data_IF_899977719174
#
_entry.id   IF_899977719174
#
_cell.length_a   1.000
_cell.length_b   1.000
_cell.length_c   1.000
_cell.angle_alpha   90.00
_cell.angle_beta   90.00
_cell.angle_gamma   90.00
#
_symmetry.space_group_name_H-M   'P 1'
#
loop_
_entity.id
_entity.type
_entity.pdbx_description
1 polymer ?
#
# COMPACT_ATOMS: atom_id res chain seq x y z
N UNK A 1 -10.89 10.20 -23.86
CA UNK A 1 -10.74 8.88 -24.08
C UNK A 1 -12.04 8.44 -23.94
N UNK A 2 -12.75 7.16 -24.14
CA UNK A 2 -13.85 6.66 -23.59
C UNK A 2 -13.44 5.26 -23.15
N UNK A 3 -13.33 5.50 -21.35
CA UNK A 3 -13.32 4.30 -20.87
C UNK A 3 -14.20 3.57 -20.80
N UNK A 4 -13.76 1.51 -21.19
CA UNK A 4 -14.37 0.83 -21.33
C UNK A 4 -15.07 0.67 -20.45
N UNK A 5 -16.50 0.83 -20.43
CA UNK A 5 -17.85 0.39 -19.23
C UNK A 5 -17.62 -1.03 -18.98
N UNK A 6 -17.36 -1.42 -17.81
CA UNK A 6 -16.89 -3.07 -17.48
C UNK A 6 -18.65 -3.03 -16.77
N UNK A 7 -19.12 -3.96 -17.62
CA UNK A 7 -20.55 -4.52 -17.26
C UNK A 7 -20.48 -5.88 -16.14
N UNK A 8 -21.31 -5.55 -15.21
CA UNK A 8 -21.52 -6.78 -14.07
C UNK A 8 -21.16 -8.07 -14.44
N UNK A 9 -21.93 -8.36 -16.00
CA UNK A 9 -21.75 -9.83 -16.42
C UNK A 9 -20.38 -9.71 -16.75
N UNK A 10 -19.43 -8.99 -17.29
CA UNK A 10 -18.06 -9.14 -17.61
C UNK A 10 -17.05 -9.28 -16.40
N UNK A 11 -17.43 -9.20 -15.27
CA UNK A 11 -17.23 -9.31 -13.97
C UNK A 11 -17.45 -10.87 -13.63
N UNK A 12 -18.49 -11.23 -13.68
CA UNK A 12 -19.24 -12.73 -13.38
C UNK A 12 -18.33 -13.62 -14.19
N UNK A 13 -18.38 -13.52 -15.84
CA UNK A 13 -17.69 -14.29 -16.41
C UNK A 13 -16.49 -14.86 -16.20
N UNK A 14 -15.67 -13.62 -15.85
CA UNK A 14 -13.91 -13.33 -15.30
C UNK A 14 -13.82 -13.90 -14.24
N UNK A 15 -14.99 -14.06 -12.84
CA UNK A 15 -14.77 -14.77 -11.93
C UNK A 15 -15.07 -16.07 -12.10
N UNK A 16 -15.93 -16.41 -12.96
CA UNK A 16 -15.64 -17.93 -13.51
C UNK A 16 -14.97 -18.87 -14.28
N UNK A 17 -14.12 -17.81 -14.92
CA UNK A 17 -12.88 -18.16 -16.15
C UNK A 17 -11.72 -18.56 -14.96
N UNK A 18 -11.21 -17.43 -14.11
CA UNK A 18 -9.80 -17.03 -12.82
C UNK A 18 -10.32 -17.66 -11.65
N UNK A 19 -11.41 -18.44 -11.28
CA UNK A 19 -11.73 -18.97 -10.01
C UNK A 19 -11.77 -17.62 -8.61
N UNK A 20 -11.18 -16.47 -9.10
CA UNK A 20 -11.24 -15.22 -8.25
C UNK A 20 -13.02 -14.57 -7.80
N UNK A 21 -13.02 -14.94 -6.57
CA UNK A 21 -14.37 -14.48 -6.02
C UNK A 21 -15.00 -12.95 -6.61
N UNK A 22 -16.28 -12.62 -7.18
CA UNK A 22 -16.49 -11.42 -7.60
C UNK A 22 -16.56 -10.24 -6.77
N UNK A 23 -16.76 -10.32 -5.56
CA UNK A 23 -16.42 -9.50 -4.31
C UNK A 23 -15.04 -8.76 -5.05
N UNK A 24 -13.77 -9.57 -5.31
CA UNK A 24 -12.49 -9.49 -4.69
C UNK A 24 -11.98 -8.72 -6.61
N UNK A 25 -13.25 -9.38 -7.71
CA UNK A 25 -12.34 -9.35 -8.63
C UNK A 25 -13.01 -7.49 -9.13
N UNK A 26 -14.39 -7.47 -8.59
CA UNK A 26 -15.08 -5.55 -8.26
C UNK A 26 -14.18 -4.75 -7.49
N UNK A 27 -13.67 -5.27 -6.63
CA UNK A 27 -12.95 -4.57 -5.68
C UNK A 27 -11.36 -4.07 -6.38
N UNK A 28 -11.05 -4.94 -7.31
CA UNK A 28 -9.81 -4.70 -8.31
C UNK A 28 -10.84 -3.69 -9.07
N UNK A 29 -11.58 -3.88 -9.99
CA UNK A 29 -12.18 -3.32 -11.00
C UNK A 29 -12.02 -1.67 -9.93
N UNK A 30 -12.81 -1.01 -9.13
CA UNK A 30 -12.85 -0.37 -8.57
C UNK A 30 -11.35 0.57 -8.13
N UNK A 31 -11.02 -0.33 -7.66
CA UNK A 31 -9.07 0.23 -7.30
C UNK A 31 -8.42 0.58 -8.36
N UNK A 32 -8.55 0.03 -10.27
CA UNK A 32 -8.36 0.67 -11.39
C UNK A 32 -8.79 1.80 -11.38
N UNK A 33 -9.76 1.87 -11.67
CA UNK A 33 -10.45 3.44 -11.67
C UNK A 33 -10.24 4.50 -10.96
N UNK A 34 -10.21 4.14 -9.34
CA UNK A 34 -9.48 5.10 -8.85
C UNK A 34 -8.15 5.63 -8.97
N UNK A 35 -7.18 4.01 -9.48
CA UNK A 35 -5.55 4.80 -9.87
C UNK A 35 -5.95 6.02 -11.02
N UNK A 36 -7.09 5.49 -11.99
CA UNK A 36 -7.40 6.46 -13.01
C UNK A 36 -7.82 8.26 -13.37
N UNK A 37 -7.95 8.07 -11.60
CA UNK A 37 -8.89 9.11 -11.39
C UNK A 37 -7.14 10.03 -10.45
N UNK A 38 -6.70 9.09 -10.08
CA UNK A 38 -5.29 9.81 -9.59
C UNK A 38 -4.27 10.29 -10.16
N UNK A 39 -3.67 9.50 -11.06
CA UNK A 39 -3.43 9.34 -12.60
C UNK A 39 -3.72 10.62 -13.54
N UNK A 40 -5.05 11.21 -13.63
CA UNK A 40 -5.55 12.33 -14.52
C UNK A 40 -5.48 13.44 -13.48
N UNK A 41 -5.16 13.77 -12.08
CA UNK A 41 -5.23 14.28 -11.03
C UNK A 41 -3.99 15.16 -10.98
N UNK A 42 -4.03 16.76 -10.67
CA UNK A 42 -2.95 17.34 -10.48
C UNK A 42 -2.34 17.01 -9.38
N UNK A 43 -2.36 15.94 -8.93
CA UNK A 43 -1.58 15.09 -7.82
C UNK A 43 -1.29 13.91 -8.22
N UNK A 44 -0.73 13.75 -9.06
CA UNK A 44 -0.15 12.12 -9.99
C UNK A 44 1.11 12.51 -9.96
N UNK A 45 1.88 13.13 -9.81
CA UNK A 45 3.15 13.90 -9.54
C UNK A 45 3.73 14.17 -8.59
N UNK A 46 3.06 14.36 -7.67
CA UNK A 46 3.55 14.54 -5.78
C UNK A 46 2.84 13.53 -5.37
N UNK A 47 2.29 12.30 -5.76
CA UNK A 47 1.96 11.18 -5.26
C UNK A 47 2.85 9.66 -5.26
N UNK A 48 3.49 9.86 -4.72
CA UNK A 48 4.39 8.26 -5.16
C UNK A 48 3.92 7.42 -4.24
N UNK A 49 3.65 5.72 -5.03
CA UNK A 49 2.96 4.91 -3.98
C UNK A 49 3.91 3.96 -3.09
N UNK A 50 3.88 4.17 -2.05
CA UNK A 50 4.66 2.95 -1.39
C UNK A 50 4.69 1.79 -1.16
N UNK A 51 3.00 0.93 -1.58
CA UNK A 51 2.82 -0.19 -1.47
C UNK A 51 2.03 -0.90 -2.72
N UNK A 52 2.98 -0.75 -3.66
CA UNK A 52 2.58 -1.13 -5.02
C UNK A 52 1.99 -2.52 -5.41
N UNK A 53 2.75 -3.74 -4.19
CA UNK A 53 1.71 -5.32 -4.14
C UNK A 53 0.14 -4.93 -3.38
N UNK A 54 -0.27 -3.66 -3.31
CA UNK A 54 -1.86 -3.43 -3.31
C UNK A 54 -2.25 -3.81 -4.78
N UNK A 55 -1.77 -3.23 -5.57
CA UNK A 55 -2.33 -3.16 -7.24
C UNK A 55 -2.01 -5.03 -7.77
N UNK A 56 -1.86 -5.25 -6.87
CA UNK A 56 -2.10 -6.66 -7.93
C UNK A 56 -2.55 -7.83 -7.59
N UNK A 57 -3.15 -8.96 -8.50
CA UNK A 57 -4.37 -9.50 -8.82
C UNK A 57 -4.44 -11.07 -7.83
N UNK A 58 -3.03 -10.81 -7.36
CA UNK A 58 -2.58 -11.50 -5.65
C UNK A 58 -3.48 -11.07 -4.76
N UNK A 59 -4.11 -9.94 -4.40
CA UNK A 59 -4.03 -8.95 -3.48
C UNK A 59 -5.37 -9.41 -3.51
N UNK A 60 -6.55 -8.92 -4.35
CA UNK A 60 -7.72 -9.45 -5.10
C UNK A 60 -8.22 -10.79 -4.49
N UNK A 61 -7.38 -11.76 -3.76
CA UNK A 61 -7.97 -13.01 -3.91
C UNK A 61 -7.84 -12.92 -2.05
N UNK A 62 -7.16 -11.94 -1.29
CA UNK A 62 -6.16 -12.28 0.24
C UNK A 62 -7.42 -11.10 0.89
N UNK A 63 -7.99 -10.06 0.51
CA UNK A 63 -8.67 -8.89 1.43
C UNK A 63 -9.66 -8.29 1.07
N UNK A 64 -10.66 -8.23 2.29
CA UNK A 64 -11.77 -7.40 2.10
C UNK A 64 -11.67 -5.97 2.36
N UNK A 65 -10.06 -4.65 2.50
CA UNK A 65 -10.22 -3.63 2.60
C UNK A 65 -9.15 -3.48 1.48
N UNK A 66 -8.78 -2.19 0.56
CA UNK A 66 -7.31 -2.12 -0.31
C UNK A 66 -7.21 -1.16 0.48
N UNK A 67 -6.32 -0.79 0.82
CA UNK A 67 -5.09 0.33 1.77
C UNK A 67 -4.14 1.03 0.33
N UNK A 68 -4.16 2.02 -0.27
CA UNK A 68 -2.87 2.71 -1.03
C UNK A 68 -2.47 3.60 -0.37
N UNK A 69 -1.02 3.61 0.25
CA UNK A 69 -0.09 4.32 0.75
C UNK A 69 0.94 5.27 0.07
N UNK A 70 0.34 5.94 0.13
CA UNK A 70 1.14 7.21 -1.03
C UNK A 70 2.24 8.22 -0.10
N UNK A 71 3.37 8.55 -0.69
CA UNK A 71 4.19 9.65 -0.16
C UNK A 71 3.93 10.61 -0.74
N UNK A 72 3.32 12.18 -0.27
CA UNK A 72 3.54 13.25 -1.10
C UNK A 72 4.37 14.11 -1.12
N UNK A 73 4.99 14.42 -2.20
CA UNK A 73 6.24 15.42 -2.09
C UNK A 73 5.96 16.96 -2.06
N UNK A 74 6.42 17.51 -1.49
CA UNK A 74 6.14 18.59 -1.18
C UNK A 74 7.26 19.80 -1.59
N UNK A 75 8.26 19.33 -2.33
CA UNK A 75 9.07 20.28 -3.10
C UNK A 75 8.83 21.33 -3.75
N UNK A 76 8.69 22.54 -3.14
CA UNK A 76 8.73 23.79 -3.60
C UNK A 76 8.68 23.89 -5.26
N UNK A 77 10.22 23.28 -5.68
CA UNK A 77 10.52 23.52 -7.09
C UNK A 77 9.96 22.78 -7.66
N UNK A 78 9.49 21.46 -7.39
CA UNK A 78 8.86 20.90 -8.28
C UNK A 78 7.15 21.52 -8.75
N UNK A 79 6.77 21.36 -7.50
CA UNK A 79 5.33 22.32 -7.22
C UNK A 79 5.14 23.52 -8.46
N UNK A 80 6.34 24.56 -8.37
CA UNK A 80 6.23 25.96 -9.00
C UNK A 80 6.28 25.64 -9.80
N UNK A 81 7.27 24.70 -10.63
CA UNK A 81 7.36 24.16 -12.51
C UNK A 81 6.24 23.65 -12.84
N UNK A 82 5.35 23.17 -11.99
CA UNK A 82 3.91 22.80 -12.82
C UNK A 82 3.09 23.69 -12.44
N UNK A 83 2.78 24.33 -11.97
CA UNK A 83 2.07 25.67 -11.49
C UNK A 83 1.49 25.77 -10.25
N UNK A 84 1.58 24.65 -9.24
CA UNK A 84 0.96 24.45 -8.12
C UNK A 84 2.05 25.42 -7.35
N UNK A 85 1.14 25.72 -6.39
CA UNK A 85 1.23 26.84 -5.48
C UNK A 85 2.09 26.37 -4.63
N UNK A 86 3.08 27.16 -4.25
CA UNK A 86 4.21 26.36 -3.45
C UNK A 86 3.95 27.00 -1.73
N UNK A 87 3.96 25.98 -0.47
CA UNK A 87 4.18 25.66 0.18
C UNK A 87 2.40 25.34 0.80
N UNK A 88 2.03 24.50 0.12
CA UNK A 88 0.76 23.88 0.51
C UNK A 88 1.57 22.41 0.95
N UNK A 89 1.79 22.93 2.51
CA UNK A 89 1.68 21.72 3.10
C UNK A 89 0.62 20.91 3.07
N UNK A 90 1.02 19.10 3.63
CA UNK A 90 0.01 18.32 3.80
C UNK A 90 -0.53 18.38 4.93
N UNK A 91 -1.84 18.65 4.85
CA UNK A 91 -3.32 19.03 5.70
C UNK A 91 -4.41 18.66 5.65
N UNK A 92 -5.15 18.93 6.35
CA UNK A 92 -6.78 18.33 6.32
C UNK A 92 -7.47 18.98 5.34
N UNK A 93 -7.06 20.51 4.79
CA UNK A 93 -7.17 21.01 3.79
C UNK A 93 -6.93 20.54 2.45
N UNK A 94 -5.56 19.89 2.16
CA UNK A 94 -5.56 19.50 0.79
C UNK A 94 -5.62 17.57 0.88
N UNK A 95 -6.23 17.01 1.64
CA UNK A 95 -6.93 15.99 2.32
C UNK A 95 -8.60 16.23 1.10
N UNK A 96 -9.37 17.34 2.38
CA UNK A 96 -10.07 17.64 0.71
C UNK A 96 -10.24 18.20 -0.64
N UNK A 97 -9.25 18.66 -0.46
CA UNK A 97 -9.35 19.01 -2.15
C UNK A 97 -8.73 18.24 -2.84
N UNK A 98 -7.64 16.82 -2.48
CA UNK A 98 -8.05 15.38 -3.18
C UNK A 98 -8.86 14.42 -3.47
N UNK A 99 -10.14 15.06 -2.03
CA UNK A 99 -11.33 13.98 -2.07
C UNK A 99 -12.31 14.57 -2.74
N UNK A 100 -12.33 15.85 -2.95
CA UNK A 100 -13.36 16.65 -3.67
C UNK A 100 -12.59 16.57 -5.36
N UNK A 101 -11.47 16.49 -5.80
CA UNK A 101 -11.67 15.93 -7.19
C UNK A 101 -12.09 14.50 -7.19
N UNK A 102 -11.56 13.63 -6.54
CA UNK A 102 -12.17 12.06 -7.04
C UNK A 102 -13.47 12.31 -6.67
N UNK A 103 -14.24 13.11 -5.97
CA UNK A 103 -15.88 12.64 -5.24
C UNK A 103 -16.62 13.44 -7.09
N UNK A 104 -15.65 14.66 -7.60
CA UNK A 104 -16.18 15.39 -8.78
C UNK A 104 -15.95 14.80 -9.88
N UNK A 105 -15.29 13.76 -10.45
CA UNK A 105 -14.80 13.46 -11.99
C UNK A 105 -16.20 11.98 -12.26
N UNK A 106 -17.01 13.44 -13.00
CA UNK A 106 -18.68 12.27 -13.62
C UNK A 106 -17.81 10.93 -14.54
N UNK A 107 -16.18 11.17 -14.59
CA UNK A 107 -15.65 9.90 -15.54
C UNK A 107 -15.86 8.31 -15.55
N UNK A 108 -16.47 8.08 -14.88
CA UNK A 108 -17.65 6.22 -14.22
C UNK A 108 -18.19 6.70 -14.47
N UNK A 109 -19.14 6.29 -15.77
CA UNK A 109 -20.59 6.63 -15.69
C UNK A 109 -21.60 5.22 -14.42
N UNK A 110 -20.52 4.35 -14.14
CA UNK A 110 -20.81 3.34 -13.04
C UNK A 110 -20.73 2.94 -11.84
N UNK A 111 -19.56 4.14 -11.38
CA UNK A 111 -18.89 4.32 -10.16
C UNK A 111 -19.11 5.71 -9.56
N UNK A 112 -20.18 5.55 -8.63
CA UNK A 112 -20.06 6.48 -7.84
C UNK A 112 -19.29 6.78 -6.47
N UNK A 113 -18.84 7.83 -5.79
CA UNK A 113 -17.79 8.06 -4.97
C UNK A 113 -18.12 8.80 -4.20
N UNK A 114 -18.30 8.10 -2.53
CA UNK A 114 -18.33 8.59 -2.09
C UNK A 114 -17.22 8.56 -0.81
N UNK A 115 -16.98 9.74 0.28
CA UNK A 115 -15.95 9.52 1.23
C UNK A 115 -15.96 10.69 2.13
N UNK A 116 -14.64 10.66 2.90
CA UNK A 116 -14.17 11.53 4.10
C UNK A 116 -12.71 11.67 4.29
N UNK A 117 -12.23 12.54 4.61
CA UNK A 117 -10.84 13.12 4.88
C UNK A 117 -11.02 13.51 6.36
N UNK A 118 -9.45 12.63 6.78
CA UNK A 118 -8.88 12.77 8.36
C UNK A 118 -7.78 13.12 8.16
N UNK A 119 -7.25 14.07 9.03
CA UNK A 119 -5.77 14.24 9.32
C UNK A 119 -5.14 13.50 10.37
N UNK A 120 -3.81 13.43 10.38
CA UNK A 120 -3.06 13.52 11.70
C UNK A 120 -2.07 14.14 11.69
N UNK A 121 -1.02 13.88 12.11
CA UNK A 121 0.21 14.44 12.22
C UNK A 121 1.26 14.29 10.94
N UNK A 122 1.68 15.05 9.88
CA UNK A 122 1.90 15.13 8.87
C UNK A 122 1.24 13.71 8.01
N UNK A 123 0.38 13.57 8.05
CA UNK A 123 -0.63 13.16 7.87
C UNK A 123 -1.90 13.29 7.31
N UNK A 124 -2.83 12.56 5.84
CA UNK A 124 -3.86 12.81 5.50
C UNK A 124 -4.79 11.38 5.41
N UNK A 125 -5.71 10.61 5.86
CA UNK A 125 -6.24 9.50 5.36
C UNK A 125 -7.49 9.57 4.72
N UNK A 126 -7.81 9.23 3.99
CA UNK A 126 -8.97 9.38 2.69
C UNK A 126 -9.90 7.95 3.04
N UNK A 127 -10.99 8.16 3.44
CA UNK A 127 -12.03 7.07 3.64
C UNK A 127 -12.85 6.84 2.29
N UNK A 128 -12.80 6.16 1.22
CA UNK A 128 -13.32 6.42 -0.03
C UNK A 128 -14.45 5.07 -0.36
N UNK A 129 -14.97 5.00 -0.65
CA UNK A 129 -16.37 4.60 -1.13
C UNK A 129 -16.69 4.32 -2.57
N UNK A 130 -16.12 3.52 -3.21
CA UNK A 130 -16.79 3.11 -4.62
C UNK A 130 -17.89 2.61 -4.81
N UNK A 131 -18.96 3.23 -5.43
CA UNK A 131 -20.43 2.42 -5.41
C UNK A 131 -20.78 2.17 -6.98
N UNK A 132 -20.74 0.29 -6.84
CA UNK A 132 -21.38 0.16 -8.22
C UNK A 132 -23.03 -0.64 -8.32
N UNK A 133 -23.53 0.07 -8.85
CA UNK A 133 -25.07 -0.61 -8.57
C UNK A 133 -25.48 -0.56 -7.31
N UNK A 134 -26.00 -1.23 -6.56
CA UNK A 134 -25.94 -1.79 -5.12
C UNK A 134 -24.97 -2.08 -3.89
N UNK A 135 -23.85 -2.62 -4.40
CA UNK A 135 -22.72 -2.46 -3.67
C UNK A 135 -21.56 -1.48 -3.32
N UNK A 136 -20.87 -1.71 -2.67
CA UNK A 136 -19.97 -0.61 -2.14
C UNK A 136 -18.91 -1.48 -1.81
N UNK A 137 -17.72 -0.29 -2.40
CA UNK A 137 -15.90 -1.08 -1.94
C UNK A 137 -15.70 -0.07 -1.51
N UNK A 138 -14.79 -0.41 -0.33
CA UNK A 138 -14.28 0.71 0.46
C UNK A 138 -12.97 0.29 0.15
N UNK A 139 -12.48 1.41 0.34
CA UNK A 139 -10.84 1.84 -0.20
C UNK A 139 -10.11 3.03 1.02
N UNK A 140 -9.22 2.85 1.36
CA UNK A 140 -8.14 3.76 2.64
C UNK A 140 -7.19 4.01 1.56
N UNK A 141 -7.07 5.28 1.84
CA UNK A 141 -6.04 6.03 1.51
C UNK A 141 -4.84 6.66 1.97
N UNK A 142 -3.92 6.24 2.34
CA UNK A 142 -2.97 7.22 3.54
C UNK A 142 -2.51 7.88 2.77
N UNK A 143 -2.10 9.01 3.24
CA UNK A 143 -0.67 9.91 2.50
C UNK A 143 -0.26 10.51 3.77
N UNK A 144 1.48 10.27 3.22
CA UNK A 144 2.05 10.86 4.47
C UNK A 144 2.89 11.72 3.72
N UNK A 145 3.14 12.92 4.43
CA UNK A 145 4.10 13.93 3.74
C UNK A 145 5.64 13.35 3.98
N UNK A 146 6.08 13.47 2.86
CA UNK A 146 7.48 12.76 2.29
C UNK A 146 8.59 14.18 2.71
N UNK A 147 9.50 13.98 4.18
CA UNK A 147 10.45 14.95 4.06
C UNK A 147 11.42 14.38 3.81
N UNK A 148 12.10 13.79 3.19
CA UNK A 148 13.39 13.52 2.60
C UNK A 148 13.82 14.12 1.55
N UNK A 149 15.05 14.98 1.14
CA UNK A 149 15.34 15.43 -0.02
C UNK A 149 16.12 14.31 -0.99
N UNK A 150 16.29 15.15 -2.07
CA UNK A 150 16.41 13.74 -3.09
C UNK A 150 16.31 12.91 -3.52
N UNK A 151 15.13 12.01 -2.80
CA UNK A 151 14.79 10.83 -3.34
C UNK A 151 14.36 11.24 -4.54
N UNK A 152 14.09 9.98 -5.93
CA UNK A 152 13.63 10.12 -7.40
C UNK A 152 12.67 9.24 -7.20
N UNK A 153 11.58 9.26 -7.57
CA UNK A 153 10.59 8.18 -8.07
C UNK A 153 10.19 7.12 -8.93
N UNK A 154 10.53 6.13 -8.74
CA UNK A 154 10.51 4.82 -9.98
C UNK A 154 9.14 5.07 -10.96
N UNK A 155 9.29 5.05 -11.92
CA UNK A 155 8.18 5.11 -13.32
C UNK A 155 7.70 3.63 -13.33
N UNK A 156 6.22 3.53 -12.93
CA UNK A 156 5.87 2.27 -12.64
C UNK A 156 4.63 2.37 -13.83
N UNK A 157 3.89 1.30 -14.37
CA UNK A 157 2.83 1.07 -14.97
C UNK A 157 2.12 0.14 -14.39
N UNK A 158 1.11 0.08 -13.81
CA UNK A 158 -0.17 -0.58 -13.65
C UNK A 158 -0.92 -1.07 -14.97
N UNK A 159 -0.83 -2.31 -15.45
CA UNK A 159 -1.38 -3.25 -16.32
C UNK A 159 -3.25 -3.44 -15.37
N UNK A 160 -4.32 -2.97 -15.91
CA UNK A 160 -5.89 -3.46 -15.56
C UNK A 160 -5.29 -4.92 -15.96
N UNK A 161 -6.52 -5.63 -15.27
CA UNK A 161 -6.94 -6.86 -14.96
C UNK A 161 -7.86 -7.52 -15.80
N UNK A 162 -8.52 -6.25 -16.34
CA UNK A 162 -10.02 -6.15 -17.29
C UNK A 162 -8.95 -6.34 -18.80
N UNK A 163 -9.66 -7.18 -19.96
CA UNK A 163 -8.99 -6.91 -21.11
C UNK A 163 -9.09 -5.55 -21.63
N UNK A 164 -8.76 -4.92 -22.63
CA UNK A 164 -9.04 -3.73 -23.09
C UNK A 164 -8.71 -2.60 -22.62
N UNK A 165 -8.62 -2.75 -21.18
CA UNK A 165 -7.92 -1.58 -19.71
C UNK A 165 -6.95 -1.00 -20.83
N UNK A 166 -6.82 0.84 -20.29
CA UNK A 166 -5.66 1.59 -20.70
C UNK A 166 -4.82 1.07 -19.08
N UNK A 167 -2.85 0.84 -19.93
CA UNK A 167 -2.11 1.16 -18.59
C UNK A 167 -2.09 2.46 -18.02
N UNK A 168 -1.71 2.23 -16.73
CA UNK A 168 -1.96 3.55 -16.10
C UNK A 168 -0.62 3.76 -15.31
N UNK A 169 0.64 4.89 -15.82
CA UNK A 169 1.36 5.24 -15.27
C UNK A 169 1.06 5.53 -13.85
N UNK A 170 2.37 5.11 -13.03
CA UNK A 170 2.22 5.65 -11.59
C UNK A 170 3.96 6.17 -11.11
N UNK A 171 3.89 7.08 -10.11
CA UNK A 171 5.33 7.40 -9.18
C UNK A 171 5.14 6.32 -8.61
N UNK A 172 6.53 4.92 -8.00
CA UNK A 172 6.60 4.34 -6.94
C UNK A 172 7.25 4.88 -5.78
N UNK A 173 7.25 4.98 -4.68
CA UNK A 173 8.34 5.14 -3.71
C UNK A 173 9.55 4.08 -4.00
N UNK A 174 10.69 4.67 -3.56
CA UNK A 174 12.00 3.82 -4.21
C UNK A 174 11.81 3.07 -3.19
N UNK A 175 12.07 1.97 -3.64
CA UNK A 175 12.08 -0.13 -2.38
C UNK A 175 13.24 0.74 -1.59
N UNK A 176 14.31 0.53 -1.93
CA UNK A 176 15.33 0.94 -1.27
C UNK A 176 15.41 1.90 -0.08
N UNK A 177 14.48 3.37 0.18
CA UNK A 177 14.04 3.93 1.14
C UNK A 177 12.86 3.16 1.99
N UNK A 178 11.94 2.51 1.59
CA UNK A 178 11.08 1.67 2.21
C UNK A 178 11.84 0.69 3.26
N UNK A 179 12.88 -0.22 2.70
CA UNK A 179 13.72 -0.75 3.41
C UNK A 179 14.30 -0.51 4.49
N UNK A 180 14.88 1.08 4.12
CA UNK A 180 15.83 1.91 5.07
C UNK A 180 14.79 2.36 5.99
N UNK A 181 13.46 3.05 5.92
CA UNK A 181 12.73 3.42 7.11
C UNK A 181 12.11 1.86 7.62
N UNK A 182 12.04 0.71 7.48
CA UNK A 182 11.72 -0.32 8.55
C UNK A 182 13.06 -0.52 8.96
N UNK A 183 14.04 -0.53 8.29
CA UNK A 183 15.02 -1.31 9.01
C UNK A 183 15.36 -0.23 10.74
N UNK A 184 15.24 1.10 9.81
CA UNK A 184 15.55 1.63 11.25
C UNK A 184 14.67 1.69 12.37
N UNK A 185 13.49 1.47 11.92
CA UNK A 185 12.37 0.80 13.20
C UNK A 185 12.88 -0.50 13.83
N UNK A 186 13.05 -1.31 12.94
CA UNK A 186 13.45 -2.56 13.61
C UNK A 186 14.69 -2.29 14.66
N UNK A 187 15.76 -1.16 14.26
CA UNK A 187 17.03 -0.83 14.81
C UNK A 187 16.60 0.14 16.09
N UNK A 188 15.69 0.87 16.13
CA UNK A 188 15.30 1.73 17.23
C UNK A 188 14.32 1.39 18.09
N UNK A 189 13.33 0.14 18.26
CA UNK A 189 12.55 -0.32 18.67
C UNK A 189 12.63 -1.69 19.40
N UNK A 190 13.16 -2.28 18.43
CA UNK A 190 13.78 -3.87 18.58
C UNK A 190 12.48 -4.45 19.50
N UNK A 191 12.81 -5.28 20.90
CA UNK A 191 11.95 -5.89 21.50
C UNK A 191 10.41 -5.02 21.37
N UNK A 192 10.19 -3.59 21.75
CA UNK A 192 9.52 -3.10 22.22
C UNK A 192 8.54 -2.45 20.56
N UNK A 193 8.96 -3.38 19.70
CA UNK A 193 8.45 -3.00 18.29
C UNK A 193 6.78 -3.65 18.41
N UNK A 194 5.96 -2.68 18.13
CA UNK A 194 4.34 -2.87 18.35
C UNK A 194 3.62 -3.41 17.39
N UNK A 195 4.34 -3.98 15.97
CA UNK A 195 3.66 -4.52 15.01
C UNK A 195 4.98 -5.00 14.51
N UNK A 196 4.77 -6.66 14.33
CA UNK A 196 5.81 -7.17 13.90
C UNK A 196 5.85 -7.68 12.55
N UNK A 197 4.76 -7.06 11.49
CA UNK A 197 4.43 -6.87 10.05
C UNK A 197 5.82 -6.52 9.87
N UNK A 198 6.27 -5.56 10.11
CA UNK A 198 7.80 -4.62 9.68
C UNK A 198 8.76 -5.85 9.27
N UNK A 199 8.64 -6.45 10.18
CA UNK A 199 9.77 -7.63 9.55
C UNK A 199 9.68 -8.48 8.36
N UNK A 200 7.45 -9.06 7.79
CA UNK A 200 7.14 -9.51 7.20
C UNK A 200 7.54 -8.55 5.66
N UNK A 201 7.10 -7.56 6.14
CA UNK A 201 7.44 -6.13 5.25
C UNK A 201 8.82 -6.43 4.31
N UNK A 202 10.15 -6.25 5.30
CA UNK A 202 11.56 -6.20 5.28
C UNK A 202 11.63 -6.96 4.38
N UNK A 203 11.25 -8.63 4.83
CA UNK A 203 11.27 -10.01 4.03
C UNK A 203 10.77 -10.24 2.81
N UNK A 204 9.59 -9.85 2.77
CA UNK A 204 9.10 -9.64 1.59
C UNK A 204 9.54 -9.05 0.47
N UNK A 205 9.91 -7.65 0.52
CA UNK A 205 10.73 -7.12 -0.62
C UNK A 205 11.76 -7.53 -0.44
N UNK A 206 12.70 -8.15 0.31
CA UNK A 206 14.10 -8.35 -0.18
C UNK A 206 14.16 -9.80 -0.72
N UNK A 207 12.87 -10.74 -0.77
CA UNK A 207 12.79 -11.63 -1.55
C UNK A 207 12.74 -11.87 -2.87
N UNK A 208 11.92 -10.51 -3.06
CA UNK A 208 11.07 -10.13 -3.90
C UNK A 208 11.18 -9.19 -5.04
N UNK A 209 12.49 -8.07 -4.53
CA UNK A 209 12.60 -7.07 -5.17
C UNK A 209 14.26 -6.91 -5.86
N UNK A 210 14.72 -6.41 -6.93
CA UNK A 210 16.09 -6.27 -7.12
C UNK A 210 16.30 -5.11 -5.68
N UNK A 211 17.07 -5.24 -5.21
CA UNK A 211 17.11 -3.86 -4.03
C UNK A 211 18.67 -3.88 -4.19
N UNK A 212 19.31 -1.82 -4.37
CA UNK A 212 21.30 -2.16 -4.32
C UNK A 212 21.47 -1.74 -2.65
N UNK A 213 21.91 -2.85 -1.81
CA UNK A 213 22.11 -3.38 -0.38
C UNK A 213 23.42 -1.79 -0.19
N UNK A 214 24.05 -1.22 -0.83
CA UNK A 214 24.56 -0.21 -0.92
C UNK A 214 24.05 1.03 -0.40
N UNK A 215 23.14 1.26 -1.46
CA UNK A 215 22.22 2.56 -1.25
C UNK A 215 21.10 2.39 -0.27
N UNK A 216 20.82 1.00 0.65
CA UNK A 216 19.82 0.99 1.60
C UNK A 216 21.17 1.30 2.67
N UNK A 217 21.88 1.07 2.79
CA UNK A 217 22.91 1.27 3.89
C UNK A 217 23.55 2.68 4.12
N UNK A 218 23.61 3.67 3.33
CA UNK A 218 23.37 5.02 3.02
C UNK A 218 22.61 5.63 3.38
N UNK A 219 20.90 5.48 3.05
CA UNK A 219 19.58 5.49 3.65
C UNK A 219 19.34 5.24 5.17
N UNK A 220 19.79 4.66 5.28
CA UNK A 220 19.84 3.82 6.67
C UNK A 220 20.80 4.49 7.55
N UNK A 221 22.22 5.19 7.11
CA UNK A 221 22.78 6.12 7.79
C UNK A 221 22.46 7.31 8.01
N UNK A 222 21.98 7.81 6.72
CA UNK A 222 21.55 8.64 7.27
C UNK A 222 20.07 9.20 8.17
N UNK A 223 19.25 8.11 8.30
CA UNK A 223 17.83 7.84 9.03
C UNK A 223 18.78 7.63 10.39
N UNK A 224 19.60 7.43 10.93
CA UNK A 224 20.39 6.82 12.23
C UNK A 224 21.10 8.51 12.39
N UNK A 225 21.57 9.23 11.74
CA UNK A 225 22.02 10.15 11.75
C UNK A 225 20.91 11.25 12.37
N UNK A 226 20.43 11.53 11.34
CA UNK A 226 19.29 12.66 11.80
C UNK A 226 18.37 12.40 13.13
N UNK A 227 18.05 11.13 13.38
CA UNK A 227 17.67 10.73 14.79
C UNK A 227 18.65 10.37 16.02
N UNK A 228 19.63 10.23 15.94
CA UNK A 228 20.86 10.35 16.82
C UNK A 228 21.30 9.20 17.52
N UNK A 229 20.76 8.11 16.26
CA UNK A 229 20.73 6.71 16.95
C UNK A 229 22.10 5.92 16.18
N UNK A 230 22.98 5.24 16.89
CA UNK A 230 24.32 5.11 16.54
C UNK A 230 23.62 3.34 16.49
N UNK A 231 23.82 2.93 15.28
CA UNK A 231 23.43 1.40 14.87
C UNK A 231 24.84 0.66 15.61
N UNK A 232 24.84 0.17 16.31
CA UNK A 232 25.55 -0.84 17.09
C UNK A 232 25.59 -2.30 16.04
N UNK A 233 26.61 -2.67 15.54
CA UNK A 233 26.91 -3.87 14.73
C UNK A 233 25.97 -5.47 15.83
N UNK A 234 26.52 -5.55 16.96
CA UNK A 234 26.14 -6.00 17.52
C UNK A 234 24.47 -6.39 17.79
N UNK A 235 23.37 -5.30 18.08
CA UNK A 235 22.34 -5.17 17.47
C UNK A 235 21.86 -5.40 16.30
N UNK A 236 22.52 -5.12 15.11
CA UNK A 236 22.31 -5.90 13.52
C UNK A 236 22.43 -7.20 13.77
N UNK A 237 23.07 -8.03 14.17
CA UNK A 237 23.27 -9.58 14.80
C UNK A 237 22.09 -10.08 15.32
N UNK A 238 21.74 -9.35 16.48
CA UNK A 238 20.50 -9.50 17.55
C UNK A 238 19.49 -9.57 16.95
N UNK A 239 18.86 -8.64 16.19
CA UNK A 239 17.50 -8.21 15.06
C UNK A 239 17.57 -9.70 14.40
N UNK A 240 18.74 -9.92 13.46
CA UNK A 240 18.75 -11.25 12.39
C UNK A 240 18.58 -12.42 13.14
N UNK A 241 18.93 -12.68 14.42
CA UNK A 241 19.08 -13.84 15.41
C UNK A 241 17.79 -14.26 15.85
N UNK A 242 16.55 -12.82 15.93
CA UNK A 242 15.35 -12.75 16.59
C UNK A 242 14.01 -13.44 15.63
N UNK A 243 14.66 -13.31 13.89
CA UNK A 243 13.94 -13.89 13.08
C UNK A 243 13.75 -15.08 13.29
N UNK A 244 15.22 -16.27 13.28
CA UNK A 244 14.89 -17.37 13.26
C UNK A 244 14.43 -18.40 14.62
N UNK A 245 14.29 -17.65 15.50
CA UNK A 245 13.71 -17.50 17.05
C UNK A 245 11.55 -17.44 16.47
N UNK A 246 11.50 -16.66 16.04
CA UNK A 246 10.04 -16.14 15.44
C UNK A 246 9.16 -17.33 14.50
N UNK A 247 10.45 -17.96 13.83
CA UNK A 247 9.43 -18.89 12.64
C UNK A 247 9.70 -20.43 13.18
N UNK A 248 10.94 -20.59 14.34
CA UNK A 248 10.37 -21.86 15.14
C UNK A 248 9.39 -21.88 15.86
N UNK A 249 9.08 -20.61 16.61
CA UNK A 249 7.98 -21.24 17.85
C UNK A 249 6.49 -21.17 16.43
N UNK A 250 6.71 -20.24 15.81
CA UNK A 250 5.34 -20.36 14.87
C UNK A 250 5.13 -21.52 14.11
N UNK A 251 5.98 -22.50 14.58
CA UNK A 251 6.00 -23.56 13.51
C UNK A 251 5.49 -25.02 14.79
N UNK A 252 5.66 -24.34 15.62
CA UNK A 252 5.12 -25.28 16.61
C UNK A 252 3.77 -25.19 17.97
N UNK A 253 3.39 -23.99 16.67
CA UNK A 253 1.91 -23.85 17.55
C UNK A 253 0.75 -24.69 16.38
N UNK A 254 1.57 -24.39 14.86
CA UNK A 254 0.43 -25.26 14.28
C UNK A 254 0.47 -26.72 14.37
N UNK A 255 1.53 -27.06 14.79
CA UNK A 255 1.37 -28.89 15.24
C UNK A 255 0.77 -29.27 16.18
N UNK A 256 0.58 -28.30 17.19
CA UNK A 256 -0.34 -28.72 18.70
C UNK A 256 -2.10 -28.68 18.02
N UNK A 257 -2.18 -28.16 17.55
CA UNK A 257 -4.00 -27.78 17.09
C UNK A 257 -4.43 -29.03 16.16
N UNK A 258 -3.30 -29.87 15.51
CA UNK A 258 -3.81 -31.12 14.84
C UNK A 258 -3.93 -32.35 15.87
N UNK A 259 -3.20 -32.60 17.04
CA UNK A 259 -3.43 -33.64 17.49
C UNK A 259 -4.46 -34.41 18.45
N UNK A 260 -5.21 -32.74 18.96
CA UNK A 260 -5.94 -33.05 19.69
C UNK A 260 -7.52 -33.38 19.61
N UNK A 261 -7.82 -33.82 17.87
CA UNK A 261 -9.10 -34.26 17.28
C UNK A 261 -9.41 -35.70 17.07
N UNK A 262 -8.49 -36.80 18.03
CA UNK A 262 -9.25 -38.07 18.11
C UNK A 262 -8.93 -38.55 19.12
N UNK A 263 -9.63 -38.65 20.08
CA UNK A 263 -10.23 -39.86 20.90
C UNK A 263 -11.09 -38.58 21.58
N UNK A 264 -12.34 -39.93 21.18
CA UNK A 264 -13.50 -40.31 22.54
C UNK A 264 -15.01 -40.82 21.69
N UNK A 265 -14.34 -42.57 21.41
CA UNK A 265 -15.96 -43.10 20.99
C UNK A 265 -15.74 -43.81 22.47
N UNK A 266 -17.03 -43.32 23.15
CA UNK A 266 -17.46 -44.04 24.32
C UNK A 266 -18.75 -44.08 24.35
N UNK A 267 -19.33 -45.30 23.92
CA UNK A 267 -21.19 -45.87 24.17
C UNK A 267 -21.09 -45.98 25.72
N UNK A 268 -22.38 -45.56 26.21
CA UNK A 268 -23.33 -45.79 27.06
C UNK A 268 -24.41 -46.04 26.80
N UNK A 269 -25.51 -46.98 26.92
CA UNK A 269 -26.49 -47.47 27.23
C UNK A 269 -27.92 -46.38 26.88
#
# INVERSE_FOLDING_TARGET
MKHTIIEKAALKAKSEETGIPFSNLLAGYVLEELMYLIEDSPFSLFLWLKNSSALGVEQYRKKNLLTLDFAYVTDPRAMKREGIVPGQELSLKMGYVMLAYILKVEKVPDISWKGRASAGDHRVDLEIAGEFEEMTVPIHIRVTELTEEGLVPVKRTFMPFMEGGKQIPYLEYPVESILAENLFYLIRDMELLPDMSVYDKVYGILKTEPVDGRHIQELLGEHCKKRQLLPEESRMKEILSYRDYSYSNSGSYVNQNQTDGNTSSGSWY
#
